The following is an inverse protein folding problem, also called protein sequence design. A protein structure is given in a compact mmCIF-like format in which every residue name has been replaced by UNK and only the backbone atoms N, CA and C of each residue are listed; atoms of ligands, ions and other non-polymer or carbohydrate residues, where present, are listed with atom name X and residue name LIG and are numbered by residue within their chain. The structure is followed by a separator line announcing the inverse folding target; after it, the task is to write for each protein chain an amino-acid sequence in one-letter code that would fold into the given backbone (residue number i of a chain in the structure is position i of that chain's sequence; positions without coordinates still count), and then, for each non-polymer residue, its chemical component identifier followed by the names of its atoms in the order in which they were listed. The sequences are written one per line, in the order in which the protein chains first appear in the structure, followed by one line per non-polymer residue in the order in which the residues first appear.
data_IF_220687641791
#
_entry.id   IF_220687641791
#
_cell.length_a   1.000
_cell.length_b   1.000
_cell.length_c   1.000
_cell.angle_alpha   90.00
_cell.angle_beta   90.00
_cell.angle_gamma   90.00
#
_symmetry.space_group_name_H-M   'P 1'
#
loop_
_entity.id
_entity.type
_entity.pdbx_description
1 polymer ?
#
# COMPACT_ATOMS: atom_id res chain seq x y z
N UNK A 1 11.35 -2.77 38.73
CA UNK A 1 10.63 -1.10 38.82
C UNK A 1 9.70 -1.37 38.25
N UNK A 2 8.75 -0.84 38.50
CA UNK A 2 7.45 -0.75 38.17
C UNK A 2 7.51 0.20 36.53
N UNK A 3 7.72 -0.26 35.41
CA UNK A 3 7.89 0.47 34.19
C UNK A 3 6.46 0.74 33.72
N UNK A 4 6.50 1.93 32.92
CA UNK A 4 4.88 1.72 31.51
C UNK A 4 5.12 2.72 29.89
N UNK A 5 4.45 2.72 29.26
CA UNK A 5 4.92 3.75 28.30
C UNK A 5 4.10 5.16 28.40
N UNK A 6 4.67 5.69 28.62
CA UNK A 6 4.49 7.39 28.43
C UNK A 6 3.82 7.81 26.37
N UNK A 7 3.05 7.53 26.50
CA UNK A 7 2.67 7.48 24.50
C UNK A 7 1.69 8.26 24.03
N UNK A 8 2.00 8.55 22.89
CA UNK A 8 1.17 8.96 22.18
C UNK A 8 1.04 8.58 20.77
N UNK A 9 -0.29 8.41 20.02
CA UNK A 9 -0.71 8.10 18.70
C UNK A 9 -1.41 9.17 17.86
N UNK A 10 -0.98 9.35 16.59
CA UNK A 10 -1.90 10.30 15.50
C UNK A 10 -1.55 9.49 13.95
N UNK A 11 -2.33 9.96 13.41
CA UNK A 11 -3.17 9.46 12.18
C UNK A 11 -3.67 10.23 11.20
N UNK A 12 -3.11 10.37 10.31
CA UNK A 12 -3.12 11.39 9.35
C UNK A 12 -3.87 10.43 7.84
N UNK A 13 -4.79 10.75 7.02
CA UNK A 13 -5.00 10.38 5.90
C UNK A 13 -4.20 10.35 4.79
N UNK A 14 -2.97 11.10 4.65
CA UNK A 14 -2.25 11.97 3.91
C UNK A 14 -2.86 13.01 2.65
N UNK A 15 -2.05 13.04 2.07
CA UNK A 15 -1.86 14.30 0.56
C UNK A 15 -3.59 13.94 -0.43
N UNK A 16 -3.17 12.42 -0.75
CA UNK A 16 -3.96 11.84 -1.88
C UNK A 16 -4.87 10.66 -1.64
N UNK A 17 -4.60 10.01 -0.48
CA UNK A 17 -5.91 9.06 -0.32
C UNK A 17 -6.99 10.08 0.36
N UNK A 18 -8.70 9.39 -0.04
CA UNK A 18 -9.52 9.74 0.56
C UNK A 18 -9.98 8.71 2.07
N UNK A 19 -9.61 7.85 2.04
CA UNK A 19 -9.74 7.03 3.13
C UNK A 19 -8.51 6.67 3.88
N UNK A 20 -8.33 6.09 5.52
CA UNK A 20 -7.51 6.45 6.27
C UNK A 20 -7.54 4.63 6.32
N UNK A 21 -6.61 4.12 6.19
CA UNK A 21 -6.55 2.28 5.88
C UNK A 21 -5.69 1.80 7.25
N UNK A 22 -4.49 2.84 7.61
CA UNK A 22 -4.12 3.01 9.03
C UNK A 22 -5.01 2.94 10.10
N UNK A 23 -4.50 1.81 11.02
CA UNK A 23 -5.37 1.67 12.56
C UNK A 23 -3.69 2.10 13.35
N UNK A 24 -4.30 2.51 14.34
CA UNK A 24 -3.28 2.41 15.57
C UNK A 24 -3.78 2.82 16.87
N UNK A 25 -2.94 2.18 17.79
CA UNK A 25 -3.06 1.99 19.47
C UNK A 25 -2.40 2.32 20.20
N UNK A 26 -2.19 3.03 21.50
CA UNK A 26 -1.38 3.42 22.40
C UNK A 26 -1.88 2.97 23.43
N UNK A 27 -1.76 2.69 24.69
CA UNK A 27 -1.57 2.34 25.58
C UNK A 27 -0.68 2.25 26.76
N UNK A 28 -0.83 1.68 28.24
CA UNK A 28 0.19 2.17 29.01
C UNK A 28 0.88 0.56 28.83
N UNK A 29 0.48 -0.76 28.32
CA UNK A 29 1.39 -1.60 28.30
C UNK A 29 1.30 -2.15 26.38
N UNK A 30 0.56 -1.71 25.54
CA UNK A 30 0.60 -2.48 24.38
C UNK A 30 0.46 -0.64 23.50
N UNK A 31 1.81 -0.89 22.36
CA UNK A 31 1.68 -0.30 21.44
C UNK A 31 1.67 -1.09 20.67
N UNK A 32 0.64 -0.71 19.62
CA UNK A 32 0.14 -1.09 18.13
C UNK A 32 -0.29 -0.64 16.65
N UNK A 33 0.11 -0.45 16.01
CA UNK A 33 -0.27 -0.40 14.40
C UNK A 33 -0.32 -1.44 13.29
N UNK A 34 -1.40 -1.22 12.47
CA UNK A 34 -1.15 -1.99 11.02
C UNK A 34 -1.79 -0.90 9.99
N UNK A 35 -1.22 -1.01 8.74
CA UNK A 35 -1.33 -0.42 7.51
C UNK A 35 -2.47 -1.41 6.90
N UNK A 36 -3.57 -1.17 6.52
CA UNK A 36 -4.60 -1.52 5.86
C UNK A 36 -3.84 -1.21 4.34
N UNK A 37 -4.50 -2.90 3.60
CA UNK A 37 -4.23 -2.62 2.06
C UNK A 37 -5.23 -3.84 1.33
N UNK A 38 -5.52 -3.64 0.59
CA UNK A 38 -6.81 -3.65 -0.48
C UNK A 38 -7.71 -2.83 -0.93
N UNK A 39 -7.75 -3.08 -2.16
CA UNK A 39 -8.91 -2.10 -2.60
C UNK A 39 -10.51 -1.82 -2.07
N UNK A 40 -10.75 -0.81 -3.00
CA UNK A 40 -12.17 0.02 -2.14
C UNK A 40 -13.04 -0.11 -1.08
N UNK A 41 -12.37 -0.88 -0.11
CA UNK A 41 -12.99 -0.89 1.37
C UNK A 41 -12.57 -1.88 2.00
N UNK A 42 -11.49 -2.72 2.06
CA UNK A 42 -10.71 -3.86 2.89
C UNK A 42 -9.54 -3.36 3.57
N UNK A 43 -9.62 -2.39 3.70
CA UNK A 43 -7.49 -2.09 4.15
C UNK A 43 -8.33 -1.60 5.81
N UNK A 44 -9.07 -0.84 5.71
CA UNK A 44 -9.93 -0.15 6.68
C UNK A 44 -10.52 -1.27 7.86
N UNK A 45 -11.48 -2.24 7.30
CA UNK A 45 -11.38 -3.46 8.06
C UNK A 45 -10.48 -4.30 8.26
N UNK A 46 -9.55 -4.90 7.70
CA UNK A 46 -8.71 -5.23 8.05
C UNK A 46 -7.76 -4.81 9.04
N UNK A 47 -6.84 -3.39 8.73
CA UNK A 47 -5.98 -2.71 9.77
C UNK A 47 -7.32 -2.51 11.59
N UNK A 48 -8.32 -2.46 11.08
CA UNK A 48 -9.20 -2.37 12.58
C UNK A 48 -9.50 -3.37 13.19
N UNK A 49 -10.21 -4.32 12.53
CA UNK A 49 -10.27 -5.75 12.97
C UNK A 49 -8.90 -6.25 14.05
N UNK A 50 -7.68 -6.24 13.21
CA UNK A 50 -6.68 -6.73 13.81
C UNK A 50 -6.27 -5.44 15.53
N UNK A 51 -6.15 -4.78 14.87
CA UNK A 51 -5.98 -3.96 16.59
C UNK A 51 -6.85 -4.36 17.12
N UNK A 52 -8.57 -3.98 17.43
CA UNK A 52 -9.64 -4.26 17.98
C UNK A 52 -9.06 -5.62 18.83
N UNK A 53 -9.16 -6.36 17.85
CA UNK A 53 -8.36 -8.39 18.87
C UNK A 53 -6.84 -8.14 19.56
N UNK A 54 -6.55 -6.71 19.67
CA UNK A 54 -5.29 -6.47 20.59
C UNK A 54 -5.20 -6.22 21.69
N UNK A 55 -6.09 -4.78 21.77
CA UNK A 55 -6.30 -4.11 22.87
C UNK A 55 -6.72 -4.40 24.38
N UNK A 56 -6.96 -5.40 24.57
CA UNK A 56 -7.56 -6.30 26.07
C UNK A 56 -6.06 -6.78 26.26
N UNK A 57 -4.76 -7.04 25.41
CA UNK A 57 -3.53 -7.21 26.08
C UNK A 57 -3.26 -5.89 26.89
N UNK A 58 -3.92 -5.18 26.76
CA UNK A 58 -3.07 -3.44 26.96
C UNK A 58 -3.64 -3.88 29.00
N UNK A 59 -4.78 -4.29 29.36
CA UNK A 59 -5.20 -4.54 30.79
C UNK A 59 -4.54 -5.86 31.10
N UNK A 60 -3.84 -6.97 30.85
CA UNK A 60 -3.12 -8.45 31.59
C UNK A 60 -1.85 -7.86 31.76
N UNK A 61 -2.00 -8.79 33.03
CA UNK A 61 -0.83 -8.74 33.95
C UNK A 61 -0.60 -9.68 33.60
N UNK A 62 0.20 -10.13 32.32
CA UNK A 62 0.79 -11.19 32.06
C UNK A 62 2.35 -11.33 32.44
N UNK A 63 2.87 -12.78 32.46
CA UNK A 63 4.56 -12.81 32.34
C UNK A 63 5.34 -13.24 30.95
N UNK A 64 6.61 -12.24 30.88
CA UNK A 64 7.19 -12.44 29.55
C UNK A 64 6.87 -13.57 28.71
N UNK A 65 6.96 -14.87 29.00
CA UNK A 65 6.51 -16.10 28.27
C UNK A 65 4.98 -15.86 27.95
N UNK A 66 4.01 -15.68 28.63
CA UNK A 66 2.82 -15.90 28.84
C UNK A 66 2.25 -14.59 27.89
N UNK A 67 2.73 -13.47 28.26
CA UNK A 67 2.90 -11.94 26.93
C UNK A 67 3.30 -12.37 25.62
N UNK A 68 4.37 -13.26 24.94
CA UNK A 68 4.37 -13.68 23.86
C UNK A 68 3.56 -14.56 23.45
N UNK A 69 3.23 -15.36 24.57
CA UNK A 69 1.69 -16.72 23.48
C UNK A 69 0.86 -15.70 23.18
N UNK A 70 0.29 -14.97 24.45
CA UNK A 70 -1.01 -14.32 24.18
C UNK A 70 -0.72 -13.18 22.97
N UNK A 71 0.59 -12.97 22.95
CA UNK A 71 0.12 -11.89 21.87
C UNK A 71 0.01 -12.69 20.41
N UNK A 72 0.87 -13.83 19.98
CA UNK A 72 0.89 -15.18 18.83
C UNK A 72 -0.57 -15.11 18.98
N UNK A 73 -1.25 -15.68 19.92
CA UNK A 73 -3.03 -16.09 20.07
C UNK A 73 -3.50 -15.54 19.41
N UNK A 74 -3.74 -13.91 20.11
CA UNK A 74 -4.69 -12.82 19.56
C UNK A 74 -4.18 -12.36 18.34
N UNK A 75 -2.70 -12.49 17.87
CA UNK A 75 -2.90 -11.96 16.17
C UNK A 75 -3.12 -13.35 15.05
N UNK A 76 -3.26 -14.49 15.33
CA UNK A 76 -3.53 -15.52 15.17
C UNK A 76 -4.98 -15.41 14.80
N UNK A 77 -5.48 -15.33 16.09
CA UNK A 77 -7.39 -15.46 16.07
C UNK A 77 -7.90 -13.56 14.86
N UNK A 78 -6.99 -12.81 15.11
CA UNK A 78 -7.19 -11.99 14.18
C UNK A 78 -7.34 -11.99 12.90
N UNK A 79 -6.03 -12.74 12.40
CA UNK A 79 -5.64 -13.24 11.31
C UNK A 79 -7.00 -14.31 10.42
N UNK A 80 -7.61 -14.98 11.57
CA UNK A 80 -8.60 -16.06 11.07
C UNK A 80 -10.12 -15.36 11.04
N UNK A 81 -10.13 -14.18 11.94
CA UNK A 81 -11.56 -13.28 11.70
C UNK A 81 -11.20 -12.08 10.16
N UNK A 82 -9.98 -12.21 9.91
CA UNK A 82 -10.26 -12.15 8.49
C UNK A 82 -10.43 -12.53 7.34
N UNK A 83 -9.73 -14.20 7.50
CA UNK A 83 -10.36 -15.01 6.56
C UNK A 83 -11.80 -15.39 6.68
N UNK A 84 -12.68 -15.38 7.88
CA UNK A 84 -14.11 -15.53 7.95
C UNK A 84 -14.64 -14.36 7.36
N UNK A 85 -14.33 -12.79 7.31
CA UNK A 85 -14.28 -11.97 7.00
C UNK A 85 -14.86 -12.02 5.87
N UNK A 86 -13.47 -12.33 4.83
CA UNK A 86 -13.33 -12.40 3.16
C UNK A 86 -14.29 -13.63 2.79
N UNK A 87 -14.43 -14.66 3.75
CA UNK A 87 -15.02 -15.92 3.65
C UNK A 87 -16.89 -15.62 3.23
N UNK A 88 -17.37 -14.70 4.15
CA UNK A 88 -18.21 -14.47 4.29
C UNK A 88 -19.14 -13.39 3.32
N UNK A 89 -17.78 -12.35 3.36
CA UNK A 89 -17.97 -10.91 1.99
C UNK A 89 -16.50 -11.43 0.95
N UNK A 90 -17.03 -11.86 -0.19
CA UNK A 90 -16.05 -11.64 -1.15
C UNK A 90 -15.50 -10.75 -2.20
N UNK A 91 -16.22 -9.74 -1.54
CA UNK A 91 -15.88 -8.46 -2.49
C UNK A 91 -14.83 -7.67 -1.32
N UNK A 92 -14.32 -8.19 -0.11
CA UNK A 92 -13.14 -7.98 0.77
C UNK A 92 -12.21 -9.24 -0.19
N UNK A 93 -12.08 -9.90 -0.97
CA UNK A 93 -10.80 -10.68 -1.64
C UNK A 93 -9.81 -9.75 -1.98
N UNK A 94 -8.76 -10.10 -1.60
CA UNK A 94 -7.26 -8.82 -1.32
C UNK A 94 -7.24 -8.14 -0.18
N UNK A 95 -8.14 -8.24 0.39
CA UNK A 95 -7.67 -7.51 1.86
C UNK A 95 -6.81 -7.74 2.57
N UNK A 96 -5.76 -6.90 3.25
CA UNK A 96 -5.19 -7.50 4.41
C UNK A 96 -4.93 -6.25 4.89
N UNK A 97 -3.55 -6.57 6.13
CA UNK A 97 -2.92 -5.27 6.84
C UNK A 97 -1.40 -6.03 7.29
N UNK A 98 -0.54 -4.83 7.29
CA UNK A 98 0.63 -5.08 8.15
C UNK A 98 0.29 -5.15 9.44
N UNK A 99 1.18 -5.55 10.32
CA UNK A 99 0.76 -4.94 11.84
C UNK A 99 2.38 -5.26 13.05
N UNK A 100 2.45 -4.21 13.72
CA UNK A 100 3.61 -3.63 14.37
C UNK A 100 3.11 -4.22 15.75
N UNK A 101 3.38 -5.41 16.54
CA UNK A 101 2.45 -4.51 17.86
C UNK A 101 3.92 -5.13 19.06
N UNK A 102 3.90 -4.12 19.90
CA UNK A 102 4.62 -4.13 21.16
C UNK A 102 4.11 -4.35 22.61
N UNK A 103 4.24 -5.42 23.04
CA UNK A 103 3.40 -5.46 23.73
C UNK A 103 4.54 -5.73 25.65
N UNK A 104 4.57 -4.76 26.19
CA UNK A 104 5.32 -4.98 27.56
C UNK A 104 4.37 -5.85 28.68
N UNK A 105 5.67 -6.30 28.66
CA UNK A 105 5.19 -7.42 30.35
C UNK A 105 6.07 -7.58 31.40
N UNK A 106 6.34 -6.24 32.73
CA UNK A 106 7.00 -5.85 33.54
C UNK A 106 8.44 -4.74 32.41
N UNK A 107 9.49 -5.81 32.61
CA UNK A 107 10.56 -4.81 32.23
C UNK A 107 11.09 -5.66 30.45
N UNK A 108 10.11 -6.50 30.40
CA UNK A 108 10.57 -6.94 28.83
C UNK A 108 9.34 -6.11 27.59
N UNK A 109 9.63 -6.21 26.85
CA UNK A 109 9.17 -5.71 25.48
C UNK A 109 8.90 -7.13 24.60
N UNK A 110 7.47 -7.49 23.95
CA UNK A 110 7.75 -8.59 23.42
C UNK A 110 6.89 -7.94 22.19
N UNK A 111 7.95 -7.63 20.68
CA UNK A 111 7.81 -7.15 19.27
C UNK A 111 7.20 -8.57 19.00
N UNK A 112 5.90 -8.12 18.05
CA UNK A 112 5.61 -9.12 16.64
C UNK A 112 5.47 -8.08 15.85
N UNK A 113 5.76 -8.33 14.37
CA UNK A 113 5.57 -7.82 13.14
C UNK A 113 5.61 -8.51 11.85
N UNK A 114 4.79 -7.78 11.09
CA UNK A 114 4.69 -8.57 9.81
C UNK A 114 4.61 -7.39 8.65
N UNK A 115 4.75 -7.14 7.57
CA UNK A 115 4.87 -6.05 7.11
C UNK A 115 6.03 -5.44 6.70
N UNK A 116 5.59 -4.35 5.99
CA UNK A 116 7.29 -2.99 5.46
C UNK A 116 7.10 -2.20 6.29
N UNK A 117 5.83 -1.97 7.22
CA UNK A 117 5.41 -1.26 8.50
C UNK A 117 6.99 -0.86 9.23
N UNK A 118 7.15 0.14 10.28
CA UNK A 118 8.74 0.21 10.54
C UNK A 118 8.98 0.41 12.39
N UNK A 119 9.47 0.32 13.18
CA UNK A 119 9.48 0.27 14.48
C UNK A 119 11.25 0.37 14.85
N UNK A 120 11.05 1.47 15.61
CA UNK A 120 12.76 2.19 15.79
C UNK A 120 12.58 2.08 17.47
N UNK A 121 13.99 2.22 17.86
CA UNK A 121 14.19 1.81 19.49
C UNK A 121 15.47 3.33 19.96
N UNK A 122 14.86 4.61 20.36
CA UNK A 122 15.78 5.21 20.94
C UNK A 122 16.33 5.02 22.39
N UNK A 123 17.95 4.59 22.59
CA UNK A 123 18.09 4.22 23.61
C UNK A 123 19.62 5.40 23.98
N UNK A 124 19.65 5.92 24.59
CA UNK A 124 20.74 6.57 25.27
C UNK A 124 21.28 7.68 23.98
N UNK A 125 20.40 8.38 23.27
CA UNK A 125 20.34 9.03 22.46
C UNK A 125 20.56 8.47 20.91
N UNK A 126 20.76 6.94 21.06
CA UNK A 126 21.22 5.94 19.61
C UNK A 126 20.06 5.27 18.77
N UNK A 127 19.30 5.56 17.65
CA UNK A 127 18.43 5.25 17.01
C UNK A 127 18.88 3.90 16.26
N UNK A 128 18.12 2.75 16.53
CA UNK A 128 18.06 1.14 16.11
C UNK A 128 16.68 1.49 15.47
N UNK A 129 16.49 0.46 14.41
CA UNK A 129 15.34 -0.18 13.41
C UNK A 129 15.13 -1.30 14.55
N UNK A 130 14.34 -1.60 14.11
CA UNK A 130 14.37 -3.06 15.37
C UNK A 130 13.13 -3.58 14.31
N UNK A 131 12.77 -3.52 13.40
CA UNK A 131 12.53 -4.32 12.29
C UNK A 131 13.05 -4.43 11.47
N UNK A 132 12.93 -5.27 10.40
CA UNK A 132 13.43 -5.66 8.90
C UNK A 132 11.65 -6.34 8.20
N UNK A 133 12.24 -5.27 6.89
CA UNK A 133 10.71 -5.23 6.16
C UNK A 133 10.55 -6.15 5.65
N UNK A 134 9.17 -6.87 5.10
CA UNK A 134 8.37 -8.02 4.19
C UNK A 134 8.76 -7.32 3.52
N UNK A 135 9.36 -6.99 2.68
CA UNK A 135 9.47 -6.49 0.68
C UNK A 135 9.80 -7.10 -0.33
N UNK A 136 9.62 -7.01 -1.48
CA UNK A 136 10.18 -7.61 -2.29
C UNK A 136 12.09 -6.85 -2.79
N UNK A 137 11.97 -5.69 -2.27
CA UNK A 137 13.17 -5.14 -2.26
C UNK A 137 14.29 -5.29 -1.34
N UNK A 138 14.04 -5.60 -0.20
CA UNK A 138 14.24 -5.76 0.97
C UNK A 138 14.82 -7.32 0.53
N UNK A 139 14.39 -8.35 0.15
CA UNK A 139 14.68 -9.40 -0.57
C UNK A 139 16.17 -9.19 -1.37
N UNK A 140 15.89 -8.27 -2.03
CA UNK A 140 16.97 -8.34 -2.91
C UNK A 140 17.66 -7.75 -2.44
N UNK A 141 18.09 -6.83 -1.20
CA UNK A 141 19.08 -6.58 -0.18
C UNK A 141 19.97 -7.75 0.36
N UNK A 142 18.76 -8.50 0.72
CA UNK A 142 19.32 -9.91 1.93
C UNK A 142 19.84 -10.99 0.47
N UNK A 143 19.90 -11.10 -0.24
CA UNK A 143 20.70 -11.52 -1.26
C UNK A 143 21.69 -10.94 -2.31
N UNK A 144 21.89 -9.94 -1.47
CA UNK A 144 22.96 -8.67 -2.02
C UNK A 144 23.02 -8.49 -3.47
N UNK A 145 21.53 -8.47 -4.01
CA UNK A 145 21.72 -8.03 -5.64
C UNK A 145 21.29 -6.51 -5.78
N UNK A 146 20.78 -5.34 -4.95
CA UNK A 146 20.80 -4.27 -4.33
C UNK A 146 21.30 -3.89 -3.38
N UNK A 147 21.56 -2.85 -3.06
CA UNK A 147 22.02 -1.85 -1.84
C UNK A 147 21.03 -1.38 -1.32
N UNK A 148 20.85 -1.20 -0.15
CA UNK A 148 20.10 -0.23 0.67
C UNK A 148 19.45 1.29 -0.01
N UNK A 149 20.57 2.00 -0.68
CA UNK A 149 20.56 3.23 -0.97
C UNK A 149 19.50 2.77 -2.62
N UNK A 150 19.68 1.90 -3.21
CA UNK A 150 19.41 1.37 -4.46
C UNK A 150 17.63 0.79 -4.05
N UNK A 151 17.36 0.38 -3.17
CA UNK A 151 15.91 0.05 -2.49
C UNK A 151 15.33 0.46 -2.43
N UNK A 152 15.55 2.33 -2.02
CA UNK A 152 15.01 3.27 -1.38
C UNK A 152 13.83 3.68 -3.21
N UNK A 153 15.08 4.24 -3.91
CA UNK A 153 14.33 4.48 -5.74
C UNK A 153 14.27 3.06 -6.15
N UNK A 154 13.65 1.91 -5.93
CA UNK A 154 13.46 1.18 -6.29
C UNK A 154 12.23 1.06 -6.89
N UNK A 155 11.65 0.58 -8.24
CA UNK A 155 9.82 0.73 -8.94
C UNK A 155 9.37 0.09 -8.22
N UNK A 156 9.59 -1.08 -7.20
CA UNK A 156 8.62 -2.09 -6.60
C UNK A 156 9.16 -2.15 -5.53
N UNK A 157 9.52 -0.62 -4.70
CA UNK A 157 10.10 -0.94 -3.22
C UNK A 157 8.67 -0.44 -2.51
N UNK A 158 7.59 -0.88 -3.08
CA UNK A 158 6.29 -1.03 -2.17
C UNK A 158 5.58 -1.98 -2.08
N UNK A 159 6.03 -3.11 -3.01
CA UNK A 159 5.52 -4.65 -3.11
C UNK A 159 5.81 -5.39 -1.69
N UNK A 160 5.30 -5.43 -1.00
CA UNK A 160 5.09 -6.00 0.44
C UNK A 160 5.19 -7.41 0.20
N UNK A 161 5.66 -8.58 0.68
CA UNK A 161 5.62 -10.15 0.30
C UNK A 161 4.94 -10.58 1.77
N UNK A 162 5.17 -10.15 2.72
CA UNK A 162 4.09 -10.95 3.89
C UNK A 162 3.40 -9.69 4.70
N UNK A 163 2.52 -10.06 4.99
CA UNK A 163 0.72 -9.56 5.50
C UNK A 163 -0.25 -10.39 6.47
N UNK A 164 -0.91 -10.00 7.01
CA UNK A 164 -2.19 -10.47 7.69
C UNK A 164 -3.09 -10.38 6.39
N UNK A 165 -3.44 -11.88 5.72
CA UNK A 165 -4.92 -11.96 5.11
C UNK A 165 -5.84 -12.80 5.35
N UNK A 166 -5.74 -13.62 6.07
CA UNK A 166 -6.88 -14.47 6.59
C UNK A 166 -6.14 -15.90 6.49
N UNK A 167 -4.62 -15.97 5.66
CA UNK A 167 -4.28 -17.32 5.53
C UNK A 167 -3.86 -18.02 6.69
N UNK A 168 -3.70 -19.29 7.00
CA UNK A 168 -2.84 -20.00 8.18
C UNK A 168 -1.55 -20.13 7.95
N UNK A 169 -0.67 -19.75 6.80
CA UNK A 169 1.04 -19.54 6.94
C UNK A 169 1.29 -18.02 7.33
N UNK A 170 0.33 -17.12 7.66
CA UNK A 170 0.56 -15.90 7.93
C UNK A 170 1.24 -15.32 8.95
N UNK A 171 2.77 -15.67 9.46
CA UNK A 171 3.27 -15.76 10.93
C UNK A 171 3.86 -14.43 10.73
N UNK A 172 4.05 -13.57 12.14
CA UNK A 172 4.67 -12.79 12.12
C UNK A 172 5.99 -13.11 13.11
N UNK A 173 6.90 -12.12 13.00
CA UNK A 173 8.05 -12.48 13.35
C UNK A 173 8.32 -11.95 14.91
N UNK A 174 8.79 -12.93 15.76
CA UNK A 174 8.54 -12.44 17.03
C UNK A 174 9.64 -12.12 17.99
N UNK A 175 10.23 -11.13 18.08
CA UNK A 175 11.09 -10.65 18.96
C UNK A 175 11.10 -10.23 20.69
N UNK A 176 11.98 -10.66 21.36
CA UNK A 176 11.94 -10.53 23.07
C UNK A 176 13.12 -9.52 23.53
N UNK A 177 12.88 -8.73 23.83
CA UNK A 177 14.09 -7.92 24.06
C UNK A 177 13.73 -7.22 25.93
N UNK A 178 14.61 -6.69 26.36
CA UNK A 178 14.71 -5.88 27.65
C UNK A 178 14.62 -4.34 27.30
N UNK A 179 13.56 -3.96 27.95
CA UNK A 179 13.09 -2.60 28.07
C UNK A 179 13.87 -1.99 28.75
N UNK A 180 14.40 -0.51 29.13
CA UNK A 180 14.78 0.22 29.77
C UNK A 180 13.76 1.62 29.99
N UNK A 181 14.16 1.72 31.37
CA UNK A 181 13.57 3.03 32.01
C UNK A 181 14.45 4.29 30.60
N UNK A 182 13.23 5.29 30.36
CA UNK A 182 14.36 6.42 29.22
C UNK A 182 14.62 5.93 27.78
N UNK A 183 13.85 4.51 27.14
CA UNK A 183 13.65 3.70 25.83
C UNK A 183 12.53 4.79 25.46
N UNK A 184 12.83 4.98 24.47
CA UNK A 184 11.60 5.56 23.44
C UNK A 184 11.40 4.96 22.39
N UNK A 185 10.27 4.12 22.06
CA UNK A 185 9.83 3.77 20.64
C UNK A 185 9.34 4.59 19.59
N UNK A 186 8.93 4.33 18.81
CA UNK A 186 8.36 4.54 17.85
C UNK A 186 8.35 3.47 16.98
N UNK A 187 6.73 3.56 16.07
CA UNK A 187 5.96 2.41 15.24
C UNK A 187 5.75 3.69 14.22
N UNK A 188 5.98 3.39 12.82
CA UNK A 188 5.00 4.17 11.97
C UNK A 188 5.15 3.64 10.91
N UNK A 189 4.08 3.82 9.99
CA UNK A 189 4.13 3.44 8.71
C UNK A 189 4.61 3.94 7.42
N UNK A 190 4.70 3.28 6.11
CA UNK A 190 5.17 3.59 5.21
C UNK A 190 5.40 4.80 4.61
N UNK A 191 3.96 5.76 5.11
CA UNK A 191 3.59 6.80 4.61
C UNK A 191 4.44 8.16 5.11
N UNK A 192 5.35 7.96 6.81
CA UNK A 192 6.32 8.24 7.20
C UNK A 192 7.76 7.88 6.79
N UNK A 193 8.04 6.84 6.84
CA UNK A 193 9.58 6.33 6.43
C UNK A 193 9.90 6.47 5.19
N UNK A 194 8.90 6.36 4.35
CA UNK A 194 9.15 6.60 3.06
C UNK A 194 9.37 8.41 2.01
N UNK A 195 8.88 8.83 3.46
CA UNK A 195 8.81 10.44 2.83
C UNK A 195 9.89 11.54 3.61
N UNK A 196 10.28 10.76 4.84
CA UNK A 196 10.88 11.75 5.95
C UNK A 196 12.51 11.08 5.86
N UNK A 197 13.16 11.53 5.55
CA UNK A 197 14.88 11.10 5.84
C UNK A 197 14.96 10.61 7.11
N UNK A 198 15.81 9.32 7.18
CA UNK A 198 16.04 8.85 8.45
C UNK A 198 16.20 9.55 9.34
N UNK A 199 18.07 10.53 9.00
CA UNK A 199 18.39 11.18 9.96
C UNK A 199 17.63 12.37 10.50
N UNK A 200 16.40 12.73 10.02
CA UNK A 200 15.42 13.79 10.40
C UNK A 200 14.38 13.07 11.19
N UNK A 201 13.94 11.66 11.34
CA UNK A 201 12.98 11.19 11.83
C UNK A 201 13.98 10.93 13.39
N UNK A 202 15.23 10.37 13.24
CA UNK A 202 15.85 10.40 14.30
C UNK A 202 16.49 11.79 15.09
N UNK A 203 16.58 12.70 14.26
CA UNK A 203 16.54 13.81 15.23
C UNK A 203 15.46 14.41 16.22
N UNK A 204 14.16 14.49 15.17
CA UNK A 204 13.42 14.90 15.90
C UNK A 204 12.48 13.61 17.43
N UNK A 205 12.84 12.01 17.06
CA UNK A 205 12.92 11.35 18.67
C UNK A 205 13.65 11.72 19.18
N UNK A 206 14.96 12.44 19.04
CA UNK A 206 16.18 12.44 20.09
C UNK A 206 16.18 13.92 20.70
N UNK A 207 15.37 14.87 19.90
CA UNK A 207 14.80 16.02 20.60
C UNK A 207 13.76 16.71 21.08
N UNK A 208 12.79 16.05 20.63
CA UNK A 208 11.64 16.65 21.15
C UNK A 208 10.83 15.44 22.19
N UNK A 209 10.99 15.95 23.59
CA UNK A 209 11.03 15.67 24.73
C UNK A 209 9.29 14.40 24.78
N UNK A 210 8.42 15.61 24.50
CA UNK A 210 6.78 15.11 24.88
C UNK A 210 6.71 14.35 23.63
N UNK A 211 5.91 12.47 23.73
CA UNK A 211 5.90 11.98 22.82
C UNK A 211 4.29 12.38 21.46
N UNK A 212 3.90 13.17 22.47
CA UNK A 212 2.46 13.67 21.46
C UNK A 212 3.20 14.92 20.31
N UNK A 213 3.77 15.59 21.25
CA UNK A 213 4.60 16.67 20.17
C UNK A 213 5.46 16.24 18.91
N UNK A 214 6.44 15.37 19.31
CA UNK A 214 6.91 14.22 18.91
C UNK A 214 6.24 13.55 17.40
N UNK A 215 5.13 13.13 17.69
CA UNK A 215 4.17 12.52 17.30
C UNK A 215 3.52 13.84 15.24
N UNK A 216 3.58 14.68 16.52
CA UNK A 216 2.68 15.89 15.57
C UNK A 216 3.74 16.30 14.78
N UNK A 217 5.04 16.29 14.97
CA UNK A 217 6.61 17.12 14.96
C UNK A 217 6.73 16.25 13.38
N UNK A 218 6.19 14.49 13.76
CA UNK A 218 6.47 13.87 12.48
C UNK A 218 5.44 13.52 11.71
N UNK A 219 4.50 13.86 11.63
CA UNK A 219 2.92 13.89 10.82
C UNK A 219 3.16 14.91 10.10
N UNK A 220 3.07 16.38 10.54
CA UNK A 220 3.85 17.18 9.60
C UNK A 220 4.99 17.51 8.53
N UNK A 221 6.02 16.54 9.07
CA UNK A 221 7.09 16.58 8.27
C UNK A 221 6.74 15.49 6.83
N UNK A 222 5.95 14.42 7.43
CA UNK A 222 5.43 13.22 5.77
C UNK A 222 4.38 13.92 5.30
N UNK A 223 3.41 15.30 5.74
CA UNK A 223 2.85 15.96 4.80
C UNK A 223 3.30 16.97 4.03
N UNK A 224 4.80 17.60 4.67
CA UNK A 224 5.16 18.50 4.08
C UNK A 224 5.99 18.35 3.10
N UNK A 225 6.50 16.68 3.34
CA UNK A 225 7.22 16.06 2.58
C UNK A 225 6.07 15.33 1.36
N UNK A 226 5.48 16.09 0.93
CA UNK A 226 3.75 15.48 0.06
C UNK A 226 3.29 14.08 -0.08
N UNK A 227 3.82 13.11 1.19
CA UNK A 227 3.13 11.71 1.62
C UNK A 227 1.68 11.47 1.06
N UNK A 228 1.74 10.75 0.12
CA UNK A 228 0.35 10.49 -0.76
C UNK A 228 -0.10 9.71 -0.15
N UNK A 229 0.02 9.14 1.25
CA UNK A 229 -0.81 7.68 1.54
C UNK A 229 -0.66 7.81 3.05
N UNK A 230 -1.74 7.23 3.62
CA UNK A 230 -1.94 7.24 5.23
C UNK A 230 -0.59 7.48 6.01
N UNK A 231 -0.55 8.21 6.73
CA UNK A 231 0.47 8.52 8.15
C UNK A 231 0.05 8.10 9.05
N UNK A 232 0.60 7.18 9.79
CA UNK A 232 0.47 7.04 11.49
C UNK A 232 1.32 6.54 12.00
N UNK A 233 1.88 7.11 13.24
CA UNK A 233 2.81 7.25 14.45
C UNK A 233 2.29 7.21 15.74
N UNK A 234 3.13 5.69 16.15
CA UNK A 234 2.72 5.63 17.10
C UNK A 234 4.17 5.80 18.48
N UNK A 235 4.17 6.12 19.26
CA UNK A 235 5.08 6.82 20.24
C UNK A 235 5.16 6.52 21.40
N UNK A 236 5.87 5.68 22.41
CA UNK A 236 5.93 5.07 23.64
C UNK A 236 7.36 5.23 24.02
N UNK A 237 7.13 6.26 25.13
CA UNK A 237 8.35 6.05 26.64
C UNK A 237 8.40 5.58 27.74
N UNK A 238 9.37 4.71 27.67
CA UNK A 238 9.23 3.53 28.73
C UNK A 238 9.98 4.60 30.00
N UNK A 239 8.87 4.59 30.88
CA UNK A 239 8.54 5.48 32.25
C UNK A 239 8.99 4.53 33.35
N UNK A 240 9.67 5.07 34.66
CA UNK A 240 9.79 4.15 35.84
C UNK A 240 8.74 4.39 36.67
N UNK A 241 7.66 4.52 37.09
CA UNK A 241 6.38 4.61 37.60
C UNK A 241 7.02 5.16 39.32
N UNK A 242 8.34 4.78 39.73
CA UNK A 242 8.73 5.20 41.09
C UNK A 242 9.31 7.00 40.77
N UNK A 243 9.72 7.78 39.07
CA UNK A 243 10.14 8.57 39.54
C UNK A 243 9.91 9.52 38.42
N UNK A 244 8.98 9.10 37.35
CA UNK A 244 8.01 9.95 36.72
C UNK A 244 6.52 9.54 37.27
N UNK A 245 5.72 11.08 36.70
CA UNK A 245 4.31 11.20 36.76
C UNK A 245 3.55 10.04 35.94
N UNK A 246 2.53 9.35 36.19
CA UNK A 246 1.87 8.46 35.80
C UNK A 246 1.34 8.70 34.46
N UNK A 247 1.31 7.83 33.30
CA UNK A 247 1.51 8.09 32.16
C UNK A 247 -0.14 8.46 31.92
N UNK A 248 -0.72 8.93 30.73
CA UNK A 248 -2.51 8.62 30.56
C UNK A 248 -2.60 7.41 30.81
N UNK A 249 -4.15 7.18 31.49
CA UNK A 249 -4.32 5.88 31.89
C UNK A 249 -5.48 5.49 30.68
N UNK A 250 -6.21 6.85 29.78
CA UNK A 250 -6.75 6.09 28.49
C UNK A 250 -6.18 6.00 27.37
N UNK A 251 -6.25 5.02 26.89
CA UNK A 251 -5.38 4.46 25.62
C UNK A 251 -5.94 5.36 24.60
N UNK A 252 -5.08 5.47 23.35
CA UNK A 252 -5.42 6.29 22.31
C UNK A 252 -5.65 5.71 21.35
N UNK A 253 -6.74 5.41 20.30
CA UNK A 253 -7.33 4.67 19.45
C UNK A 253 -6.79 6.11 18.30
N UNK A 254 -6.61 5.29 17.27
CA UNK A 254 -6.24 6.54 15.75
C UNK A 254 -6.48 5.72 14.37
N UNK A 255 -6.66 6.40 13.36
CA UNK A 255 -6.87 5.69 12.14
C UNK A 255 -8.74 5.33 11.76
N UNK A 256 -8.56 3.88 10.96
CA UNK A 256 -9.51 3.67 11.27
C UNK A 256 -10.42 2.91 12.29
N UNK A 257 -9.80 2.27 12.69
CA UNK A 257 -9.96 1.70 14.62
C UNK A 257 -10.61 2.67 15.16
N UNK A 258 -10.15 4.38 15.20
CA UNK A 258 -10.82 5.02 15.90
C UNK A 258 -12.65 5.17 15.22
N UNK A 259 -13.07 5.76 13.91
CA UNK A 259 -13.89 5.92 13.83
C UNK A 259 -15.07 4.32 13.87
N UNK A 260 -14.39 3.20 14.06
CA UNK A 260 -15.43 1.97 14.43
C UNK A 260 -16.02 2.00 15.94
N UNK A 261 -14.81 2.49 16.58
CA UNK A 261 -15.03 2.31 18.16
C UNK A 261 -16.16 3.03 18.86
N UNK A 262 -15.48 4.35 18.13
CA UNK A 262 -16.85 5.49 18.32
C UNK A 262 -18.14 5.73 18.31
N UNK A 263 -18.82 4.94 17.17
CA UNK A 263 -19.90 4.92 16.79
C UNK A 263 -20.42 6.57 16.35
N UNK A 264 -19.64 7.14 16.43
CA UNK A 264 -19.17 9.04 16.65
C UNK A 264 -19.08 9.77 15.15
N UNK A 265 -19.63 10.27 14.72
CA UNK A 265 -19.66 11.05 13.70
C UNK A 265 -17.84 11.02 13.08
N UNK A 266 -17.83 10.74 11.64
CA UNK A 266 -16.24 10.69 11.00
C UNK A 266 -15.89 11.96 11.43
N UNK A 267 -14.62 12.36 11.72
CA UNK A 267 -13.39 13.33 11.96
C UNK A 267 -13.19 13.96 10.51
N UNK A 268 -13.92 15.35 9.82
CA UNK A 268 -13.51 15.61 8.83
C UNK A 268 -12.11 15.40 8.51
N UNK A 269 -11.90 14.60 7.11
CA UNK A 269 -11.01 13.83 6.45
C UNK A 269 -10.24 14.95 5.65
N UNK A 270 -11.34 15.69 4.93
CA UNK A 270 -11.31 16.36 3.73
C UNK A 270 -10.85 18.07 4.11
N UNK A 271 -9.68 18.10 3.54
CA UNK A 271 -9.91 20.05 3.34
C UNK A 271 -10.95 20.77 3.61
N UNK A 272 -12.22 20.69 3.42
CA UNK A 272 -13.32 21.65 3.11
C UNK A 272 -14.23 21.03 4.22
N UNK A 273 -13.60 20.19 4.62
CA UNK A 273 -14.12 19.66 6.64
C UNK A 273 -13.72 20.39 7.60
N UNK A 274 -12.39 19.90 7.13
CA UNK A 274 -10.85 20.11 7.98
C UNK A 274 -11.11 21.74 8.66
N UNK A 275 -11.72 22.73 7.45
CA UNK A 275 -11.89 23.99 7.19
C UNK A 275 -13.46 23.82 8.14
N UNK A 276 -14.12 23.44 7.63
CA UNK A 276 -15.57 23.56 8.58
C UNK A 276 -15.47 23.36 9.70
N UNK A 277 -14.94 22.26 10.66
CA UNK A 277 -14.63 22.04 11.43
C UNK A 277 -13.60 23.13 12.54
N UNK A 278 -12.93 23.72 11.88
CA UNK A 278 -11.63 25.21 12.30
C UNK A 278 -12.77 25.89 12.93
N UNK A 279 -13.90 26.38 11.45
CA UNK A 279 -14.45 27.39 11.60
C UNK A 279 -16.12 27.48 13.08
N UNK A 280 -16.18 25.94 13.18
CA UNK A 280 -16.84 25.66 14.38
C UNK A 280 -16.65 25.86 15.54
N UNK A 281 -15.24 25.37 15.79
CA UNK A 281 -14.38 25.31 16.43
C UNK A 281 -14.06 26.60 17.46
N UNK A 282 -14.11 27.61 15.96
CA UNK A 282 -13.78 29.29 16.40
C UNK A 282 -15.03 29.46 17.27
N UNK A 283 -16.57 29.34 16.52
CA UNK A 283 -17.71 29.55 17.13
C UNK A 283 -17.83 29.05 18.28
N UNK A 284 -17.39 28.09 18.59
CA UNK A 284 -17.56 27.46 20.12
C UNK A 284 -16.93 28.28 21.26
N UNK A 285 -15.90 28.91 20.87
CA UNK A 285 -15.18 29.48 21.86
C UNK A 285 -14.94 30.99 22.10
N UNK A 286 -16.52 31.28 21.60
CA UNK A 286 -16.95 32.99 21.98
C UNK A 286 -18.43 33.52 22.67
N UNK A 287 -17.96 31.89 23.52
CA UNK A 287 -19.50 31.80 24.64
C UNK A 287 -19.21 32.07 25.74
N UNK A 288 -18.81 33.14 25.82
CA UNK A 288 -18.09 33.32 27.43
C UNK A 288 -17.62 34.88 27.94
N UNK A 289 -17.74 35.73 26.99
CA UNK A 289 -17.83 36.96 27.71
C UNK A 289 -19.16 37.95 27.50
N UNK A 290 -20.06 38.20 28.33
CA UNK A 290 -21.00 38.86 28.72
C UNK A 290 -20.88 40.53 27.62
N UNK A 291 -20.53 40.89 26.62
CA UNK A 291 -21.36 42.17 25.70
C UNK A 291 -22.52 42.50 25.58
N UNK A 292 -22.98 42.97 26.47
CA UNK A 292 -24.14 43.92 26.18
C UNK A 292 -24.47 44.42 24.78
N UNK A 293 -25.46 44.07 24.18
CA UNK A 293 -26.04 44.08 22.66
C UNK A 293 -26.71 45.04 22.79
N UNK A 294 -26.01 46.78 21.93
CA UNK A 294 -27.07 47.52 21.51
C UNK A 294 -27.72 47.06 20.81
N UNK A 295 -29.44 47.39 20.89
CA UNK A 295 -30.05 47.31 20.25
C UNK A 295 -30.41 47.89 18.65
N UNK A 296 -29.49 46.82 17.87
CA UNK A 296 -29.72 47.50 16.33
C UNK A 296 -31.29 46.99 15.93
N UNK A 297 -31.89 48.39 15.36
CA UNK A 297 -33.22 47.73 14.71
C UNK A 297 -33.21 47.07 13.51
N UNK A 298 -34.39 46.84 12.65
CA UNK A 298 -35.17 45.74 12.21
C UNK A 298 -33.96 46.25 10.77
N UNK A 299 -33.14 44.76 10.23
CA UNK A 299 -32.31 44.98 9.13
C UNK A 299 -33.12 44.82 8.21
N UNK A 300 -33.27 45.69 6.88
CA UNK A 300 -33.77 46.20 5.38
C UNK A 300 -33.77 44.86 4.78
N UNK A 301 -35.14 44.33 4.78
CA UNK A 301 -35.18 43.00 3.40
C UNK A 301 -33.98 43.36 1.93
N UNK A 302 -33.60 44.35 2.02
CA UNK A 302 -32.98 44.76 0.88
C UNK A 302 -31.29 43.92 1.35
N UNK A 303 -30.60 43.99 2.74
CA UNK A 303 -29.17 44.31 3.18
C UNK A 303 -29.48 42.54 2.61
N UNK A 304 -30.52 41.59 3.03
CA UNK A 304 -30.15 40.22 3.22
C UNK A 304 -30.31 39.50 1.06
N UNK A 305 -30.93 39.94 0.55
CA UNK A 305 -31.42 39.79 -0.86
C UNK A 305 -29.78 39.97 -1.03
N UNK A 306 -29.00 41.37 -0.70
CA UNK A 306 -27.42 41.39 -1.69
C UNK A 306 -26.86 40.66 -1.48
N UNK A 307 -26.74 39.78 0.29
CA UNK A 307 -25.98 39.39 0.95
C UNK A 307 -26.23 37.60 0.30
N UNK A 308 -27.60 37.16 0.20
CA UNK A 308 -27.62 35.88 -0.48
C UNK A 308 -26.69 36.13 -2.33
N UNK A 309 -27.56 37.12 -2.73
CA UNK A 309 -26.87 37.03 -4.20
C UNK A 309 -25.68 37.08 -4.19
N UNK A 310 -24.69 38.02 -3.28
CA UNK A 310 -22.96 37.82 -3.47
C UNK A 310 -22.58 36.51 -3.06
N UNK A 311 -23.47 35.61 -2.59
CA UNK A 311 -23.22 34.31 -1.73
C UNK A 311 -23.64 33.37 -3.25
N UNK A 312 -24.54 33.66 -3.87
CA UNK A 312 -24.83 32.59 -5.68
C UNK A 312 -23.72 33.47 -6.07
N UNK A 313 -23.27 34.25 -6.40
CA UNK A 313 -22.37 34.45 -7.20
C UNK A 313 -21.09 34.28 -7.12
N UNK A 314 -20.44 34.24 -5.72
CA UNK A 314 -19.36 33.57 -4.97
C UNK A 314 -19.75 31.80 -5.54
N UNK A 315 -20.38 31.17 -5.21
CA UNK A 315 -21.06 29.53 -5.46
C UNK A 315 -20.98 29.25 -6.99
N UNK A 316 -21.40 29.95 -8.10
CA UNK A 316 -21.79 29.73 -8.99
C UNK A 316 -20.21 30.18 -9.58
N UNK A 317 -19.56 31.20 -9.17
CA UNK A 317 -17.48 31.06 -9.50
C UNK A 317 -16.83 29.82 -9.54
N UNK A 318 -17.11 29.58 -8.14
CA UNK A 318 -16.51 28.33 -6.98
C UNK A 318 -16.92 27.18 -8.30
N UNK A 319 -18.12 26.84 -8.62
CA UNK A 319 -18.99 25.96 -9.22
C UNK A 319 -18.45 26.01 -11.12
N UNK A 320 -18.14 27.08 -11.40
CA UNK A 320 -17.87 27.72 -12.92
C UNK A 320 -15.85 27.32 -12.83
N UNK A 321 -15.15 27.36 -11.53
CA UNK A 321 -14.04 27.11 -11.86
C UNK A 321 -13.14 25.85 -11.22
N UNK A 322 -14.78 24.96 -10.22
CA UNK A 322 -14.26 23.66 -10.33
C UNK A 322 -14.77 22.97 -11.47
N UNK A 323 -15.66 23.36 -12.24
CA UNK A 323 -15.72 22.41 -13.43
C UNK A 323 -14.71 22.80 -14.37
N UNK A 324 -14.10 23.89 -14.47
CA UNK A 324 -13.25 24.09 -15.50
C UNK A 324 -12.32 23.52 -15.23
N UNK A 325 -11.58 23.28 -13.89
CA UNK A 325 -10.52 22.50 -12.85
C UNK A 325 -10.40 20.80 -13.50
N UNK A 326 -12.13 20.94 -13.16
CA UNK A 326 -12.12 18.96 -13.46
C UNK A 326 -12.44 18.51 -15.32
N UNK A 327 -12.55 19.50 -16.27
CA UNK A 327 -12.27 19.61 -17.70
C UNK A 327 -11.15 19.38 -17.74
N UNK A 328 -10.34 20.53 -17.46
CA UNK A 328 -8.74 19.93 -17.44
C UNK A 328 -7.93 19.50 -17.17
N UNK A 329 -8.28 18.78 -15.93
CA UNK A 329 -7.60 17.66 -15.48
C UNK A 329 -8.09 16.25 -16.58
N UNK A 330 -9.28 16.39 -17.05
CA UNK A 330 -9.63 15.09 -17.99
C UNK A 330 -8.89 15.46 -19.27
N UNK A 331 -8.79 16.64 -19.65
CA UNK A 331 -8.00 16.67 -21.20
C UNK A 331 -6.44 16.41 -20.89
N UNK A 332 -5.65 16.15 -19.75
CA UNK A 332 -4.52 15.47 -19.44
C UNK A 332 -4.42 13.59 -19.41
N UNK A 333 -5.43 13.23 -19.43
CA UNK A 333 -5.76 11.77 -19.33
C UNK A 333 -5.73 11.32 -20.55
N UNK A 334 -5.03 10.23 -21.08
CA UNK A 334 -4.55 9.46 -22.44
C UNK A 334 -5.58 7.86 -22.00
N UNK A 335 -5.71 7.37 -23.03
CA UNK A 335 -5.78 6.07 -22.82
C UNK A 335 -6.23 5.59 -24.67
N UNK A 336 -5.53 4.36 -24.42
CA UNK A 336 -5.80 3.31 -25.55
C UNK A 336 -6.76 2.73 -25.82
N UNK A 337 -7.86 2.33 -27.08
CA UNK A 337 -9.11 1.62 -27.32
C UNK A 337 -9.26 1.69 -27.94
N UNK A 338 -10.36 0.99 -28.95
CA UNK A 338 -10.97 0.80 -30.56
C UNK A 338 -11.59 1.49 -30.96
N UNK A 339 -11.50 2.55 -31.79
CA UNK A 339 -12.65 2.97 -32.53
C UNK A 339 -13.04 1.72 -34.13
N UNK A 340 -14.04 1.78 -33.98
CA UNK A 340 -14.42 0.76 -35.03
C UNK A 340 -13.32 -0.57 -35.07
N UNK A 341 -12.76 -0.93 -35.93
CA UNK A 341 -11.97 -2.02 -36.32
C UNK A 341 -10.77 -1.75 -35.75
N UNK A 342 -10.24 -0.37 -35.37
CA UNK A 342 -8.42 -0.05 -35.02
C UNK A 342 -8.75 0.11 -34.08
N UNK A 343 -6.96 0.20 -33.40
CA UNK A 343 -6.75 0.79 -32.38
C UNK A 343 -6.34 2.38 -32.28
N UNK A 344 -7.18 2.98 -31.63
CA UNK A 344 -6.68 4.51 -31.39
C UNK A 344 -6.48 5.10 -30.17
N UNK A 345 -5.79 5.97 -30.24
CA UNK A 345 -5.34 6.70 -28.88
C UNK A 345 -6.80 7.51 -28.39
N UNK A 346 -6.61 7.71 -27.37
CA UNK A 346 -8.04 8.48 -26.93
C UNK A 346 -7.64 9.44 -26.17
N UNK A 347 -7.76 10.66 -25.80
CA UNK A 347 -7.44 12.05 -24.90
C UNK A 347 -9.10 12.13 -24.11
N UNK A 348 -8.64 12.16 -23.08
CA UNK A 348 -10.22 12.14 -22.02
C UNK A 348 -10.09 10.69 -20.96
N UNK A 349 -11.20 10.63 -20.34
CA UNK A 349 -11.71 10.00 -19.38
C UNK A 349 -12.62 8.50 -20.16
N UNK A 350 -12.45 7.44 -20.45
CA UNK A 350 -13.53 6.78 -21.26
C UNK A 350 -15.21 6.20 -20.03
N UNK A 351 -15.59 7.75 -19.89
CA UNK A 351 -16.95 7.94 -19.34
C UNK A 351 -17.49 8.97 -20.23
N UNK A 352 -19.08 8.95 -20.09
CA UNK A 352 -20.19 9.84 -20.52
C UNK A 352 -20.95 10.57 -19.54
N UNK A 353 -20.42 11.88 -19.22
CA UNK A 353 -21.87 12.37 -18.90
C UNK A 353 -22.72 13.02 -19.42
N UNK A 354 -24.12 12.47 -19.35
CA UNK A 354 -24.88 12.16 -20.17
C UNK A 354 -25.03 12.13 -21.36
N UNK A 355 -25.00 13.52 -22.07
CA UNK A 355 -24.96 14.13 -23.68
C UNK A 355 -23.38 14.28 -23.88
N UNK A 356 -22.95 14.35 -22.50
CA UNK A 356 -21.89 15.51 -22.78
C UNK A 356 -20.40 14.01 -22.38
N UNK A 357 -19.85 13.53 -24.15
CA UNK A 357 -18.59 12.84 -24.18
C UNK A 357 -17.49 14.01 -23.66
N UNK A 358 -16.61 13.14 -22.59
CA UNK A 358 -15.31 13.50 -22.23
C UNK A 358 -14.10 12.85 -22.87
N UNK A 359 -14.13 12.35 -23.58
CA UNK A 359 -13.42 11.85 -25.30
C UNK A 359 -13.02 12.48 -25.83
N UNK A 360 -11.94 12.54 -26.79
CA UNK A 360 -11.89 12.44 -27.94
C UNK A 360 -10.79 11.97 -28.35
N UNK A 361 -10.60 11.89 -29.91
CA UNK A 361 -9.51 11.18 -30.64
C UNK A 361 -8.19 12.10 -30.62
N UNK A 362 -7.08 11.57 -30.17
CA UNK A 362 -6.11 12.11 -30.04
C UNK A 362 -5.33 11.79 -31.74
N UNK A 363 -5.17 10.17 -31.73
CA UNK A 363 -4.79 9.98 -33.27
C UNK A 363 -5.02 8.23 -33.29
N UNK A 364 -5.89 7.94 -34.46
CA UNK A 364 -5.95 6.80 -34.55
C UNK A 364 -4.59 5.88 -35.51
N UNK A 365 -4.68 4.50 -35.31
CA UNK A 365 -3.03 3.79 -35.88
C UNK A 365 -3.60 2.89 -36.33
N UNK A 366 -2.86 2.58 -37.03
CA UNK A 366 -3.45 1.33 -38.78
C UNK A 366 -3.25 0.23 -38.09
N UNK A 367 -3.20 -0.25 -36.89
CA UNK A 367 -3.43 -1.45 -36.07
C UNK A 367 -5.03 -2.06 -36.38
N UNK A 368 -5.16 -3.21 -36.68
CA UNK A 368 -6.49 -3.97 -37.19
C UNK A 368 -6.46 -4.77 -35.29
N UNK A 369 -7.70 -4.17 -34.88
CA UNK A 369 -8.18 -5.07 -33.70
C UNK A 369 -7.91 -6.72 -34.44
N UNK A 370 -8.22 -7.22 -35.04
CA UNK A 370 -8.51 -8.59 -35.28
C UNK A 370 -6.75 -9.32 -35.51
N UNK A 371 -5.96 -8.22 -36.07
CA UNK A 371 -4.44 -8.45 -36.00
C UNK A 371 -3.52 -8.74 -34.58
N UNK A 372 -4.42 -8.47 -33.54
CA UNK A 372 -4.05 -8.26 -32.20
C UNK A 372 -4.41 -10.06 -31.55
N UNK A 373 -3.58 -10.56 -30.54
CA UNK A 373 -3.81 -11.91 -29.57
C UNK A 373 -4.85 -11.65 -28.45
N UNK A 374 -5.94 -12.70 -28.58
CA UNK A 374 -7.33 -12.54 -28.05
C UNK A 374 -7.17 -11.62 -26.28
N UNK A 375 -6.14 -11.47 -25.92
CA UNK A 375 -5.60 -10.99 -24.78
C UNK A 375 -5.72 -9.40 -24.86
N UNK A 376 -5.18 -9.40 -25.49
CA UNK A 376 -4.82 -7.54 -25.93
C UNK A 376 -6.52 -6.93 -26.89
N UNK A 377 -7.09 -7.94 -27.41
CA UNK A 377 -8.42 -7.67 -27.98
C UNK A 377 -9.17 -6.88 -27.28
N UNK A 378 -9.42 -7.98 -25.73
CA UNK A 378 -10.26 -7.55 -24.43
C UNK A 378 -10.09 -6.57 -24.10
N UNK A 379 -8.77 -6.39 -23.69
CA UNK A 379 -8.06 -5.27 -22.56
C UNK A 379 -8.25 -3.83 -23.78
N UNK A 380 -8.19 -4.19 -24.90
CA UNK A 380 -8.49 -2.98 -25.65
C UNK A 380 -9.74 -2.37 -25.43
N UNK A 381 -10.65 -3.45 -25.35
CA UNK A 381 -12.16 -3.18 -25.41
C UNK A 381 -12.59 -2.40 -24.13
N UNK A 382 -11.36 -2.51 -23.25
CA UNK A 382 -12.46 -2.11 -21.84
C UNK A 382 -11.49 -0.70 -21.56
N UNK A 383 -10.52 -0.29 -22.67
CA UNK A 383 -9.76 0.66 -22.26
C UNK A 383 -8.15 0.29 -21.41
N UNK A 384 -7.32 0.65 -22.03
CA UNK A 384 -6.11 0.95 -21.45
C UNK A 384 -5.61 2.24 -20.79
N UNK A 385 -5.77 2.72 -19.96
CA UNK A 385 -5.44 3.91 -19.00
C UNK A 385 -3.63 4.30 -19.68
N UNK A 386 -3.14 5.20 -19.71
CA UNK A 386 -1.66 5.63 -19.88
C UNK A 386 -1.30 7.06 -19.43
N UNK A 387 -0.73 7.26 -18.30
CA UNK A 387 -0.15 7.89 -17.64
C UNK A 387 -0.12 9.08 -18.94
N UNK A 388 0.49 9.27 -19.74
CA UNK A 388 1.03 10.26 -20.78
C UNK A 388 0.72 9.53 -22.47
N UNK A 389 1.32 10.79 -23.15
CA UNK A 389 0.92 10.67 -24.57
C UNK A 389 2.52 9.71 -24.92
N UNK A 390 3.95 9.91 -24.20
CA UNK A 390 4.89 8.70 -24.60
C UNK A 390 4.85 7.51 -24.14
N UNK A 391 3.93 7.03 -23.16
CA UNK A 391 3.19 5.88 -22.82
C UNK A 391 2.60 5.53 -23.63
N UNK A 392 1.49 6.30 -24.02
CA UNK A 392 0.78 5.48 -25.23
C UNK A 392 1.26 5.46 -26.63
N UNK A 393 2.38 6.33 -26.75
CA UNK A 393 3.47 5.63 -28.28
C UNK A 393 4.39 4.70 -27.92
N UNK A 394 4.64 4.31 -26.60
CA UNK A 394 5.49 2.93 -26.27
C UNK A 394 4.81 2.17 -26.37
N UNK A 395 3.18 1.96 -25.90
CA UNK A 395 2.35 0.68 -25.83
C UNK A 395 2.23 0.62 -27.65
N UNK A 396 1.60 1.64 -28.28
CA UNK A 396 1.52 1.30 -29.46
C UNK A 396 2.60 0.68 -30.38
N UNK A 397 3.40 1.29 -30.34
CA UNK A 397 4.82 0.40 -30.25
C UNK A 397 4.67 -1.29 -30.29
N UNK A 398 4.66 -1.52 -28.91
CA UNK A 398 4.49 -3.00 -28.63
C UNK A 398 3.23 -3.88 -29.71
N UNK A 399 1.89 -3.14 -29.44
CA UNK A 399 0.89 -3.11 -30.34
C UNK A 399 1.34 -4.00 -31.71
N UNK A 400 2.62 -2.79 -32.15
CA UNK A 400 2.41 -2.79 -33.74
C UNK A 400 3.72 -3.99 -33.82
N UNK A 401 4.16 -4.57 -32.67
CA UNK A 401 5.20 -5.75 -32.60
C UNK A 401 4.56 -7.40 -32.30
N UNK A 402 3.06 -7.11 -31.80
CA UNK A 402 2.30 -7.85 -31.40
C UNK A 402 1.54 -8.11 -32.85
N UNK A 403 0.94 -7.24 -33.40
CA UNK A 403 0.24 -7.47 -34.45
C UNK A 403 0.95 -7.69 -36.44
N UNK A 404 2.27 -7.55 -35.81
CA UNK A 404 3.37 -7.78 -37.17
C UNK A 404 3.55 -9.56 -36.76
N UNK A 405 3.67 -10.11 -35.43
CA UNK A 405 3.89 -11.42 -35.30
C UNK A 405 2.46 -12.12 -35.62
N UNK A 406 1.31 -11.45 -35.19
CA UNK A 406 -0.07 -12.54 -34.96
C UNK A 406 0.23 -12.53 -36.93
N UNK A 407 0.14 -11.14 -37.53
CA UNK A 407 -0.05 -11.49 -39.11
C UNK A 407 0.87 -12.56 -39.93
N UNK A 408 2.27 -12.43 -39.54
CA UNK A 408 2.83 -13.75 -39.72
C UNK A 408 2.61 -14.95 -39.47
N UNK A 409 2.14 -15.49 -38.13
CA UNK A 409 1.42 -16.37 -37.97
C UNK A 409 0.47 -16.77 -38.53
N UNK A 410 -0.98 -15.75 -38.82
CA UNK A 410 -1.70 -16.43 -39.31
C UNK A 410 -1.32 -16.69 -41.11
N UNK A 411 -0.54 -16.33 -41.71
CA UNK A 411 0.13 -16.72 -42.99
C UNK A 411 0.78 -17.52 -43.06
N UNK A 412 1.41 -18.44 -42.20
CA UNK A 412 1.50 -19.67 -42.26
C UNK A 412 0.62 -20.47 -41.26
N UNK A 413 -0.02 -20.51 -41.00
CA UNK A 413 -1.69 -21.12 -40.58
C UNK A 413 -1.26 -21.73 -39.13
N UNK A 414 -0.61 -21.05 -38.44
CA UNK A 414 -0.16 -20.78 -36.71
C UNK A 414 -0.95 -20.10 -36.45
N UNK A 415 -1.43 -20.45 -35.23
CA UNK A 415 -2.66 -19.11 -34.24
C UNK A 415 -1.49 -18.11 -33.64
N UNK A 416 -2.11 -17.11 -33.82
CA UNK A 416 -2.04 -15.66 -32.86
C UNK A 416 -1.73 -16.06 -31.75
N UNK A 417 -0.34 -15.88 -30.89
CA UNK A 417 0.20 -15.62 -29.72
C UNK A 417 0.68 -14.35 -29.42
N UNK A 418 0.86 -14.13 -28.16
CA UNK A 418 1.63 -13.19 -27.62
C UNK A 418 3.28 -13.23 -27.69
N UNK A 419 3.80 -12.32 -28.05
CA UNK A 419 5.33 -12.58 -28.40
C UNK A 419 6.12 -11.73 -27.49
N UNK A 420 7.57 -11.89 -27.44
CA UNK A 420 8.31 -10.97 -26.31
C UNK A 420 8.62 -10.07 -27.55
N UNK A 421 8.91 -8.64 -26.51
CA UNK A 421 9.82 -7.64 -26.88
C UNK A 421 10.71 -7.88 -28.35
N UNK A 422 11.24 -8.81 -27.64
CA UNK A 422 12.45 -9.02 -28.65
C UNK A 422 12.45 -10.06 -29.80
N UNK A 423 10.92 -10.28 -30.34
CA UNK A 423 10.72 -10.94 -31.20
C UNK A 423 11.08 -10.26 -32.84
N UNK A 424 11.54 -11.11 -33.88
CA UNK A 424 12.02 -10.73 -34.64
C UNK A 424 11.41 -11.90 -35.78
N UNK A 425 11.10 -11.20 -37.17
CA UNK A 425 10.44 -11.64 -38.09
C UNK A 425 11.09 -12.63 -39.10
N UNK A 426 10.95 -14.57 -38.52
CA UNK A 426 11.42 -14.96 -39.39
C UNK A 426 11.85 -14.78 -40.91
N UNK A 427 13.26 -14.70 -41.60
CA UNK A 427 13.23 -14.95 -42.52
C UNK A 427 12.52 -15.88 -43.65
N UNK A 428 12.26 -16.07 -44.99
CA UNK A 428 11.83 -16.90 -45.35
C UNK A 428 12.61 -17.90 -45.94
N UNK A 429 12.93 -19.08 -45.38
CA UNK A 429 13.59 -20.50 -45.77
C UNK A 429 13.02 -20.61 -47.26
N UNK A 430 14.55 -19.95 -48.36
CA UNK A 430 14.24 -20.39 -50.01
C UNK A 430 13.77 -21.80 -49.75
N UNK A 431 12.57 -22.08 -50.51
CA UNK A 431 11.77 -23.40 -50.98
C UNK A 431 13.42 -23.68 -51.91
N UNK A 432 13.90 -24.71 -51.81
CA UNK A 432 14.55 -25.34 -52.87
C UNK A 432 13.44 -25.68 -54.10
N UNK A 433 13.92 -25.50 -55.65
CA UNK A 433 13.48 -25.58 -56.34
C UNK A 433 13.50 -26.93 -56.83
N UNK A 434 12.45 -27.05 -57.23
CA UNK A 434 12.72 -28.67 -57.64
C UNK A 434 12.33 -28.57 -59.33
N UNK A 435 13.83 -29.12 -59.48
CA UNK A 435 13.95 -29.35 -60.66
C UNK A 435 15.49 -30.00 -60.90
N UNK A 436 15.32 -31.63 -60.85
CA UNK A 436 16.02 -32.85 -62.29
C UNK A 436 15.55 -33.89 -61.72
N UNK A 437 15.30 -34.58 -62.33
CA UNK A 437 15.03 -35.76 -62.49
C UNK A 437 16.93 -36.73 -62.63
N UNK A 438 17.09 -37.82 -62.06
CA UNK A 438 18.34 -38.48 -62.46
C UNK A 438 17.70 -40.11 -61.37
N UNK A 439 17.53 -41.17 -62.53
CA UNK A 439 17.24 -42.36 -61.92
C UNK A 439 17.96 -43.13 -61.11
N UNK A 440 17.43 -44.33 -60.33
CA UNK A 440 18.22 -44.87 -59.50
C UNK A 440 19.22 -46.03 -59.92
N UNK A 441 20.64 -46.09 -58.89
CA UNK A 441 21.34 -47.31 -58.48
C UNK A 441 22.30 -47.44 -58.08
N UNK A 442 22.86 -48.80 -57.26
CA UNK A 442 22.18 -49.08 -56.10
C UNK A 442 23.17 -49.20 -55.06
N UNK A 443 22.86 -49.45 -53.73
CA UNK A 443 23.72 -49.52 -52.35
C UNK A 443 24.77 -50.50 -52.67
N UNK A 444 26.02 -49.83 -51.47
CA UNK A 444 26.13 -51.29 -50.73
C UNK A 444 26.51 -51.12 -49.13
N UNK A 445 25.94 -52.42 -48.53
CA UNK A 445 26.10 -52.62 -47.30
C UNK A 445 27.18 -51.43 -46.24
N UNK A 446 26.91 -51.79 -44.66
CA UNK A 446 27.12 -51.91 -43.55
C UNK A 446 28.51 -52.05 -43.43
N UNK A 447 28.92 -51.40 -42.25
CA UNK A 447 29.84 -52.67 -41.59
C UNK A 447 29.23 -51.89 -39.68
N UNK A 448 28.72 -53.63 -39.31
CA UNK A 448 28.54 -53.14 -37.83
C UNK A 448 29.61 -52.73 -36.82
N UNK A 449 29.43 -52.07 -35.86
CA UNK A 449 30.35 -52.02 -35.02
C UNK A 449 29.91 -51.81 -33.38
N UNK A 450 29.85 -52.78 -32.50
CA UNK A 450 29.90 -52.85 -31.36
C UNK A 450 29.75 -52.23 -30.04
N UNK A 451 28.36 -52.78 -28.99
CA UNK A 451 28.37 -52.31 -27.83
C UNK A 451 28.74 -50.98 -27.26
N UNK A 452 28.10 -50.20 -26.25
CA UNK A 452 28.58 -49.45 -25.41
C UNK A 452 26.64 -49.71 -24.42
N UNK A 453 26.90 -50.43 -23.44
CA UNK A 453 26.24 -50.97 -21.99
C UNK A 453 25.68 -50.02 -21.82
N UNK A 454 24.40 -49.59 -21.85
CA UNK A 454 23.85 -49.14 -20.41
C UNK A 454 24.21 -49.21 -19.15
N UNK A 455 24.14 -48.77 -18.10
CA UNK A 455 24.68 -48.24 -16.84
C UNK A 455 22.84 -48.75 -15.90
N UNK A 456 22.68 -49.62 -15.07
CA UNK A 456 21.77 -49.52 -13.86
C UNK A 456 21.33 -48.59 -13.10
N UNK A 457 19.85 -48.32 -12.57
CA UNK A 457 20.01 -47.54 -11.27
C UNK A 457 20.55 -48.56 -10.30
N UNK A 458 21.07 -47.53 -9.00
CA UNK A 458 21.57 -47.94 -8.07
C UNK A 458 20.53 -47.93 -6.67
N UNK A 459 20.67 -49.05 -6.09
CA UNK A 459 19.42 -49.25 -4.82
C UNK A 459 19.80 -48.61 -3.73
N UNK A 460 18.77 -48.60 -2.59
CA UNK A 460 19.07 -48.09 -1.68
C UNK A 460 19.72 -48.40 -0.54
N UNK A 461 20.88 -47.81 -0.07
CA UNK A 461 21.40 -48.04 1.44
C UNK A 461 21.34 -47.63 2.33
N UNK A 462 21.22 -48.14 3.90
CA UNK A 462 20.87 -48.59 5.21
C UNK A 462 21.91 -47.15 5.51
N UNK A 463 20.69 -46.26 6.37
CA UNK A 463 21.43 -45.43 7.50
C UNK A 463 22.70 -45.97 8.18
N UNK A 464 23.37 -44.80 8.70
CA UNK A 464 24.12 -44.68 10.01
C UNK A 464 23.87 -44.49 10.85
N UNK A 465 24.16 -45.13 12.22
CA UNK A 465 23.77 -44.92 13.26
C UNK A 465 24.63 -44.51 14.14
N UNK A 466 23.75 -43.28 15.20
CA UNK A 466 25.06 -42.16 16.00
C UNK A 466 25.11 -42.98 17.14
N UNK A 467 26.19 -42.72 17.72
CA UNK A 467 26.54 -43.31 19.07
C UNK A 467 25.90 -41.88 19.70
N UNK A 468 26.29 -42.67 21.74
CA UNK A 468 25.73 -41.31 22.33
C UNK A 468 26.51 -40.73 22.86
N UNK A 469 26.96 -39.51 23.46
CA UNK A 469 27.75 -38.92 24.22
C UNK A 469 28.09 -39.25 25.83
N UNK A 470 29.55 -39.09 25.62
CA UNK A 470 29.91 -39.16 26.63
C UNK A 470 30.16 -37.72 27.82
#
# INVERSE_FOLDING_TARGET
MALAFHYAARSDVGMVRTNNEDSGYAGPHLLAMADGMGGHAGGDIASSTVIASLVDLDGEALSGREASQSLLDRISSANADLGAQIHDEPRLDGMGTTLIAMLRSRDTIVLAHIGDSRAFMVREGRVTQLTKDHSFVQSLVDEGRITLEEAQNHPQRSLVTRVLTGADEDEPDLVVRQGRAGDRYLIASDGLTDYVARDTVAEVLTTVADPGECADRLVALALKAGAPDNVTIVIGDLVDLTKAPAPPTQPQVVGAAAVRDTGTKPIPTTPAAKAAALTKAVSTSTEGEDLTLAEEGPASAHGLVLRLAALAVVALVVLAGGSYAAWAWTQQQFFLGVDGEVVTVFRGVDQDLGPLSLTSVEYSTTIALNDLPASYQDSLRGGIEVADRAEAEARVSELRLQARACRWAMANGAVCRTVPTTWTQPTPTATPSASDSATPSPSPSAPVLPGLTTPAPPKPGSSPTVPPPA
#
